data_IF_557987777551
#
_entry.id   IF_557987777551
#
_cell.length_a   1.000
_cell.length_b   1.000
_cell.length_c   1.000
_cell.angle_alpha   90.00
_cell.angle_beta   90.00
_cell.angle_gamma   90.00
#
_symmetry.space_group_name_H-M   'P 1'
#
loop_
_entity.id
_entity.type
_entity.pdbx_description
1 polymer ?
#
# COMPACT_ATOMS: atom_id res chain seq x y z
N UNK A 1 7.89 6.91 -10.64
CA UNK A 1 8.42 6.25 -9.56
C UNK A 1 9.71 6.03 -9.48
N UNK A 2 10.48 5.98 -10.75
CA UNK A 2 11.96 5.49 -10.66
C UNK A 2 13.03 6.17 -9.63
N UNK A 3 13.07 7.27 -9.70
CA UNK A 3 13.69 8.03 -8.39
C UNK A 3 13.23 7.78 -7.64
N UNK A 4 11.92 8.24 -6.95
CA UNK A 4 11.74 7.20 -5.67
C UNK A 4 11.76 5.96 -5.30
N UNK A 5 11.99 5.27 -6.33
CA UNK A 5 12.33 3.51 -5.69
C UNK A 5 13.83 3.58 -5.32
N UNK A 6 14.54 4.62 -6.25
CA UNK A 6 15.94 4.53 -5.63
C UNK A 6 16.96 4.96 -4.83
N UNK A 7 16.02 5.82 -3.95
CA UNK A 7 16.30 7.09 -3.06
C UNK A 7 15.67 7.23 -2.05
N UNK A 8 13.48 7.36 -2.34
CA UNK A 8 12.69 7.23 -1.25
C UNK A 8 11.64 5.85 -1.07
N UNK A 9 12.13 5.21 -0.32
CA UNK A 9 11.63 4.48 -0.16
C UNK A 9 11.16 4.30 1.46
N UNK A 10 10.33 3.70 1.78
CA UNK A 10 9.46 3.71 3.13
C UNK A 10 8.97 2.40 3.75
N UNK A 11 8.50 2.60 4.71
CA UNK A 11 7.57 1.26 5.27
C UNK A 11 5.84 2.04 5.78
N UNK A 12 5.62 1.22 5.17
CA UNK A 12 3.59 1.46 5.88
C UNK A 12 3.31 0.32 6.59
N UNK A 13 3.66 1.24 7.80
CA UNK A 13 2.91 0.26 8.88
C UNK A 13 1.19 0.45 9.00
N UNK A 14 0.65 -1.62 8.79
CA UNK A 14 -0.53 -1.67 9.02
C UNK A 14 -0.83 -2.90 9.39
N UNK A 15 -2.05 -3.10 10.57
CA UNK A 15 -2.44 -3.99 10.96
C UNK A 15 -3.16 -5.43 9.94
N UNK A 16 -3.88 -4.41 8.85
CA UNK A 16 -4.02 -5.51 7.54
C UNK A 16 -4.91 -4.41 6.41
N UNK A 17 -5.13 -5.08 5.72
CA UNK A 17 -5.65 -4.73 4.42
C UNK A 17 -6.72 -5.40 3.68
N UNK A 18 -7.59 -4.26 3.18
CA UNK A 18 -8.93 -4.72 2.61
C UNK A 18 -8.75 -5.12 0.91
N UNK A 19 -9.63 -6.24 0.93
CA UNK A 19 -9.69 -6.62 -0.40
C UNK A 19 -10.95 -7.03 -1.01
N UNK A 20 -11.68 -6.71 -2.43
CA UNK A 20 -12.81 -7.25 -2.44
C UNK A 20 -12.94 -8.21 -3.57
N UNK A 21 -13.65 -9.17 -3.44
CA UNK A 21 -13.66 -9.89 -3.90
C UNK A 21 -15.02 -10.19 -4.64
N UNK A 22 -15.52 -10.06 -5.95
CA UNK A 22 -16.56 -10.36 -6.72
C UNK A 22 -17.74 -11.71 -6.47
N UNK A 23 -18.53 -11.75 -6.00
CA UNK A 23 -19.46 -13.02 -5.55
C UNK A 23 -20.62 -12.20 -6.16
N UNK A 24 -21.37 -13.33 -7.04
CA UNK A 24 -22.89 -13.49 -6.98
C UNK A 24 -23.14 -11.83 -7.41
N UNK A 25 -22.87 -11.36 -8.30
CA UNK A 25 -22.88 -9.89 -8.88
C UNK A 25 -22.57 -8.70 -7.66
N UNK A 26 -22.31 -9.02 -6.14
CA UNK A 26 -21.72 -8.12 -5.50
C UNK A 26 -20.12 -7.75 -5.07
N UNK A 27 -19.57 -7.16 -4.11
CA UNK A 27 -18.28 -7.02 -3.88
C UNK A 27 -18.14 -7.49 -2.42
N UNK A 28 -18.00 -8.34 -2.26
CA UNK A 28 -17.90 -9.07 -0.56
C UNK A 28 -16.02 -8.46 -0.05
N UNK A 29 -15.89 -7.56 0.88
CA UNK A 29 -14.52 -7.34 1.24
C UNK A 29 -14.07 -8.14 2.23
N UNK A 30 -12.84 -8.62 2.57
CA UNK A 30 -11.98 -9.14 3.22
C UNK A 30 -11.29 -8.88 4.13
N UNK A 31 -11.13 -8.33 4.93
CA UNK A 31 -9.94 -8.29 5.93
C UNK A 31 -9.06 -9.16 5.51
N UNK A 32 -7.83 -8.63 5.65
CA UNK A 32 -6.76 -9.65 5.70
C UNK A 32 -5.40 -8.75 6.41
N UNK A 33 -5.12 -9.83 6.95
CA UNK A 33 -4.09 -10.12 8.18
C UNK A 33 -2.75 -10.76 8.29
N UNK A 34 -2.05 -10.61 9.65
CA UNK A 34 -1.29 -11.70 9.91
C UNK A 34 -2.22 -12.65 10.98
N UNK A 35 -1.74 -13.87 11.04
CA UNK A 35 -2.31 -14.67 12.05
C UNK A 35 -2.22 -14.90 13.36
N UNK A 36 -1.15 -13.68 13.72
CA UNK A 36 -0.56 -13.50 15.62
C UNK A 36 -1.15 -11.87 15.69
N UNK A 37 -1.96 -11.53 14.57
CA UNK A 37 -2.65 -10.06 15.07
C UNK A 37 -1.58 -8.63 15.35
N UNK A 38 0.07 -9.16 14.77
CA UNK A 38 0.67 -8.12 15.06
C UNK A 38 0.95 -7.31 14.12
N UNK A 39 0.98 -6.01 13.53
CA UNK A 39 1.38 -4.98 12.84
C UNK A 39 2.38 -5.26 11.71
N UNK A 40 2.16 -5.12 10.41
CA UNK A 40 3.34 -5.69 9.26
C UNK A 40 3.64 -4.14 8.50
N UNK A 41 4.63 -3.99 7.83
CA UNK A 41 4.68 -3.26 6.56
C UNK A 41 4.76 -3.80 5.53
N UNK A 42 4.19 -2.98 4.74
CA UNK A 42 3.81 -3.05 3.51
C UNK A 42 5.56 -2.03 3.11
N UNK A 43 6.26 -2.58 1.87
CA UNK A 43 7.32 -1.94 0.92
C UNK A 43 6.54 -0.76 0.44
N UNK A 44 7.02 1.21 0.57
CA UNK A 44 6.05 1.94 0.00
C UNK A 44 7.50 2.90 -0.39
N UNK A 45 6.84 3.50 -1.41
CA UNK A 45 7.75 4.76 -1.61
C UNK A 45 7.39 6.13 -1.22
N UNK A 46 8.11 7.05 -0.85
CA UNK A 46 7.53 8.63 -1.07
C UNK A 46 8.25 9.19 -1.65
N UNK A 47 7.51 10.74 -1.59
CA UNK A 47 8.17 12.21 -2.49
C UNK A 47 7.69 13.21 -1.70
N UNK A 48 8.42 14.25 -1.81
CA UNK A 48 8.40 15.96 -1.56
C UNK A 48 8.26 16.46 -2.74
N UNK A 49 6.58 16.34 -3.27
CA UNK A 49 6.95 17.83 -4.28
C UNK A 49 6.67 19.00 -3.95
N UNK A 50 6.76 20.05 -4.30
CA UNK A 50 7.04 21.40 -4.18
C UNK A 50 6.64 22.44 -5.49
N UNK A 51 5.06 23.27 -4.68
CA UNK A 51 4.35 23.84 -5.77
C UNK A 51 5.18 24.96 -6.28
N UNK A 52 4.69 25.74 -6.98
CA UNK A 52 4.62 26.96 -7.21
C UNK A 52 4.04 28.50 -6.45
N UNK A 53 3.48 27.89 -5.80
CA UNK A 53 2.92 28.87 -4.58
C UNK A 53 4.10 28.47 -3.29
N UNK A 54 5.18 27.63 -3.35
CA UNK A 54 5.26 27.45 -1.92
C UNK A 54 4.96 26.45 -0.91
N UNK A 55 3.55 25.40 -1.72
CA UNK A 55 3.09 24.45 -1.14
C UNK A 55 3.96 23.35 -1.00
N UNK A 56 3.77 22.66 -0.52
CA UNK A 56 4.16 21.40 -0.22
C UNK A 56 3.90 20.18 -0.12
N UNK A 57 3.56 18.90 -0.73
CA UNK A 57 2.84 17.66 -0.71
C UNK A 57 3.57 16.72 -0.52
N UNK A 58 3.62 16.27 0.81
CA UNK A 58 4.49 15.10 1.09
C UNK A 58 3.08 14.20 1.17
N UNK A 59 3.76 12.87 0.05
CA UNK A 59 2.98 11.55 -0.86
C UNK A 59 3.63 10.26 -0.76
N UNK A 60 2.90 9.24 -0.53
CA UNK A 60 3.85 8.10 -0.73
C UNK A 60 2.71 6.86 -1.39
N UNK A 61 2.99 5.70 -1.89
CA UNK A 61 2.61 4.76 -2.30
C UNK A 61 3.00 3.24 -1.76
N UNK A 62 1.82 2.77 -1.81
CA UNK A 62 2.14 1.26 -1.69
C UNK A 62 3.05 0.46 -2.83
N UNK A 63 4.05 -0.40 -2.62
CA UNK A 63 4.63 -1.10 -3.73
C UNK A 63 3.88 -2.56 -4.00
N UNK A 64 3.09 -3.33 -5.16
CA UNK A 64 2.00 -3.99 -4.81
C UNK A 64 2.84 -5.39 -5.71
N UNK A 65 2.61 -6.38 -5.67
CA UNK A 65 3.44 -7.35 -6.08
C UNK A 65 2.27 -9.01 -7.05
N UNK A 66 2.46 -9.96 -7.74
CA UNK A 66 1.69 -11.04 -7.84
C UNK A 66 0.98 -11.57 -6.70
N UNK A 67 -0.08 -11.97 -6.71
CA UNK A 67 -0.66 -12.52 -5.33
C UNK A 67 -0.61 -13.54 -4.99
N UNK A 68 0.13 -14.25 -3.90
CA UNK A 68 0.43 -15.56 -3.34
C UNK A 68 -0.89 -16.49 -3.96
N UNK A 69 -0.41 -18.03 -3.63
CA UNK A 69 -1.94 -18.76 -3.68
C UNK A 69 -3.08 -18.94 -2.30
N UNK A 70 -2.62 -17.57 -1.14
CA UNK A 70 -3.75 -17.70 -0.21
C UNK A 70 -4.97 -16.34 -1.33
N UNK A 71 -4.32 -15.59 -1.81
CA UNK A 71 -4.76 -14.47 -2.52
C UNK A 71 -5.52 -14.45 -3.73
N UNK A 72 -5.30 -15.50 -4.29
CA UNK A 72 -5.69 -16.34 -5.79
C UNK A 72 -7.22 -16.05 -5.58
#
# INVERSE_FOLDING_TARGET
>A
FRAAFRRRRCLVIADGFYEWQKQNGAKQPFFIHLRDARPFAFAGLWEHWQGPDASVIESCTLLTTEPNDFLR
#
